data_IF_049117766238
#
_entry.id   IF_049117766238
#
_cell.length_a   1.000
_cell.length_b   1.000
_cell.length_c   1.000
_cell.angle_alpha   90.00
_cell.angle_beta   90.00
_cell.angle_gamma   90.00
#
_symmetry.space_group_name_H-M   'P 1'
#
loop_
_entity.id
_entity.type
_entity.pdbx_description
1 polymer ?
#
# COMPACT_ATOMS: atom_id res chain seq x y z
N UNK A 1 -2.01 -27.91 3.19
CA UNK A 1 -2.68 -26.46 3.72
C UNK A 1 -0.90 -25.85 3.99
N UNK A 2 -1.35 -24.44 2.96
CA UNK A 2 -0.34 -23.43 3.07
C UNK A 2 -0.37 -22.21 3.29
N UNK A 3 -0.01 -21.11 4.29
CA UNK A 3 0.56 -19.96 4.68
C UNK A 3 0.92 -19.36 4.24
N UNK A 4 0.72 -17.99 3.83
CA UNK A 4 1.78 -17.30 2.70
C UNK A 4 1.92 -15.83 3.89
N UNK A 5 3.84 -15.79 3.87
CA UNK A 5 3.78 -14.63 4.46
C UNK A 5 3.45 -13.43 3.75
N UNK A 6 2.61 -12.68 3.69
CA UNK A 6 1.95 -11.85 2.89
C UNK A 6 2.85 -10.44 2.78
N UNK A 7 3.83 -10.52 3.60
CA UNK A 7 4.97 -8.95 3.46
C UNK A 7 3.83 -7.87 3.71
N UNK A 8 2.72 -7.68 3.99
CA UNK A 8 1.93 -6.50 3.93
C UNK A 8 0.75 -6.28 4.31
N UNK A 9 -0.17 -5.55 4.16
CA UNK A 9 -0.66 -5.14 5.27
C UNK A 9 -2.02 -4.31 4.28
N UNK A 10 -3.63 -4.73 5.05
CA UNK A 10 -4.72 -3.90 4.77
C UNK A 10 -4.82 -4.33 2.74
N UNK A 11 -5.32 -3.39 2.16
CA UNK A 11 -5.52 -3.68 0.81
C UNK A 11 -4.73 -5.02 0.41
N UNK A 12 -3.59 -4.83 0.19
CA UNK A 12 -2.34 -6.06 0.33
C UNK A 12 -2.82 -7.14 0.34
N UNK A 13 -2.89 -7.58 1.43
CA UNK A 13 -3.83 -8.81 1.82
C UNK A 13 -5.07 -9.32 1.03
N UNK A 14 -5.81 -8.10 0.62
CA UNK A 14 -7.34 -8.15 -0.48
C UNK A 14 -6.95 -8.68 -1.70
N UNK A 15 -5.87 -8.35 -2.40
CA UNK A 15 -4.86 -8.71 -3.63
C UNK A 15 -4.77 -9.77 -3.48
N UNK A 16 -3.74 -10.18 -2.69
CA UNK A 16 -3.51 -11.68 -2.48
C UNK A 16 -4.30 -13.03 -2.28
N UNK A 17 -5.50 -12.40 -1.73
CA UNK A 17 -6.96 -13.74 -1.86
C UNK A 17 -7.32 -13.54 -3.30
N UNK A 18 -7.52 -12.24 -3.89
CA UNK A 18 -8.17 -11.95 -5.32
C UNK A 18 -7.59 -12.83 -6.01
N UNK A 19 -5.39 -13.13 -6.09
CA UNK A 19 -4.81 -13.52 -6.29
C UNK A 19 -4.98 -15.19 -6.40
N UNK A 20 -5.25 -15.83 -5.32
CA UNK A 20 -5.76 -16.57 -4.69
C UNK A 20 -6.50 -17.47 -5.99
N UNK A 21 -7.96 -16.33 -5.81
CA UNK A 21 -9.24 -16.79 -6.74
C UNK A 21 -8.98 -16.89 -8.10
N UNK A 22 -8.21 -16.14 -8.94
CA UNK A 22 -7.77 -15.69 -9.94
C UNK A 22 -6.93 -17.41 -10.07
N UNK A 23 -5.96 -17.92 -9.44
CA UNK A 23 -5.54 -19.13 -9.69
C UNK A 23 -6.53 -20.37 -9.56
N UNK A 24 -7.64 -20.03 -8.55
CA UNK A 24 -8.44 -21.53 -8.77
C UNK A 24 -9.58 -21.26 -9.68
N UNK A 25 -9.97 -20.40 -10.00
CA UNK A 25 -11.11 -19.87 -11.37
C UNK A 25 -9.95 -20.40 -12.54
N UNK A 26 -8.97 -20.09 -12.72
CA UNK A 26 -7.92 -21.25 -13.74
C UNK A 26 -7.76 -22.65 -13.20
N UNK A 27 -8.21 -23.15 -12.79
CA UNK A 27 -7.73 -24.68 -12.89
C UNK A 27 -6.49 -24.72 -12.47
N UNK A 28 -5.63 -23.98 -11.50
CA UNK A 28 -4.52 -24.62 -11.26
C UNK A 28 -4.46 -25.33 -10.04
N UNK A 29 -3.22 -26.15 -9.96
CA UNK A 29 -3.01 -27.02 -9.36
C UNK A 29 -2.45 -26.36 -7.56
N UNK A 30 -2.27 -27.08 -6.93
CA UNK A 30 -2.02 -26.32 -5.40
C UNK A 30 -1.24 -25.94 -5.48
N UNK A 31 0.00 -26.81 -5.88
CA UNK A 31 1.63 -26.34 -5.26
C UNK A 31 2.24 -24.85 -7.00
N UNK A 32 1.24 -24.98 -7.98
CA UNK A 32 1.19 -23.94 -9.09
C UNK A 32 0.52 -22.93 -8.57
N UNK A 33 -0.72 -22.56 -7.66
CA UNK A 33 -0.94 -21.54 -7.01
C UNK A 33 -0.21 -21.12 -6.05
N UNK A 34 0.29 -21.76 -4.85
CA UNK A 34 1.69 -21.53 -4.56
C UNK A 34 2.57 -20.50 -4.87
N UNK A 35 3.10 -21.50 -6.08
CA UNK A 35 4.45 -20.52 -6.40
C UNK A 35 3.61 -19.61 -7.16
N UNK A 36 2.72 -19.42 -7.69
CA UNK A 36 2.04 -18.12 -8.47
C UNK A 36 1.67 -16.99 -7.47
N UNK A 37 1.09 -17.22 -6.58
CA UNK A 37 1.20 -16.47 -5.57
C UNK A 37 2.26 -15.89 -4.78
N UNK A 38 3.24 -16.95 -4.36
CA UNK A 38 4.27 -16.35 -3.98
C UNK A 38 5.26 -15.26 -4.64
N UNK A 39 5.64 -15.49 -6.19
CA UNK A 39 5.96 -14.57 -7.21
C UNK A 39 5.48 -13.16 -7.27
N UNK A 40 4.12 -13.25 -7.09
CA UNK A 40 3.07 -12.15 -6.74
C UNK A 40 3.38 -11.44 -5.66
N UNK A 41 3.42 -11.93 -4.46
CA UNK A 41 3.67 -11.36 -3.62
C UNK A 41 5.03 -10.68 -3.28
N UNK A 42 6.48 -11.19 -3.94
CA UNK A 42 7.75 -10.67 -4.33
C UNK A 42 7.14 -9.32 -4.88
N UNK A 43 6.36 -9.20 -6.05
CA UNK A 43 6.25 -8.42 -6.87
C UNK A 43 5.46 -6.84 -6.00
N UNK A 44 4.58 -7.17 -5.44
CA UNK A 44 3.79 -6.03 -4.79
C UNK A 44 4.63 -5.66 -3.84
N UNK A 45 4.37 -3.99 -4.18
CA UNK A 45 4.42 -3.07 -3.10
C UNK A 45 3.33 -2.09 -2.68
N UNK A 46 3.96 -1.86 -1.69
CA UNK A 46 2.80 -1.04 -0.19
C UNK A 46 3.48 0.51 -0.13
N UNK A 47 2.70 1.67 -0.76
CA UNK A 47 3.10 3.01 -0.14
C UNK A 47 1.78 3.45 0.46
N UNK A 48 2.18 4.08 1.56
CA UNK A 48 0.93 4.46 2.47
C UNK A 48 1.21 6.39 2.93
N UNK A 49 0.58 7.30 2.75
CA UNK A 49 0.94 8.65 3.83
C UNK A 49 -0.31 8.31 4.58
N UNK A 50 -0.03 8.88 6.09
CA UNK A 50 -1.30 8.79 7.27
C UNK A 50 -0.93 10.30 7.86
N UNK A 51 -2.24 10.98 8.55
CA UNK A 51 -2.38 11.74 9.37
C UNK A 51 -1.25 12.00 10.18
N UNK A 52 -1.25 11.01 11.17
CA UNK A 52 -0.71 10.97 12.32
C UNK A 52 0.42 9.49 11.94
N UNK A 53 1.54 8.86 13.03
CA UNK A 53 1.86 7.58 13.18
C UNK A 53 2.07 7.16 13.92
N UNK A 54 1.13 8.03 15.01
CA UNK A 54 1.50 7.86 16.77
C UNK A 54 1.49 6.26 16.85
N UNK A 55 0.26 5.68 16.07
CA UNK A 55 -0.22 3.96 16.66
C UNK A 55 0.71 3.26 15.75
N UNK A 56 1.28 3.55 14.91
CA UNK A 56 2.24 2.53 14.06
C UNK A 56 3.72 2.67 15.42
N UNK A 57 4.06 3.68 15.74
CA UNK A 57 5.15 4.23 16.67
C UNK A 57 5.04 3.40 17.68
N UNK A 58 3.69 3.69 18.87
CA UNK A 58 3.15 2.71 19.59
C UNK A 58 3.09 1.42 20.02
N UNK A 59 2.88 0.70 18.82
CA UNK A 59 3.09 -0.39 18.37
C UNK A 59 4.31 -0.99 17.86
N UNK A 60 5.12 -0.36 18.24
CA UNK A 60 6.72 -0.66 17.62
C UNK A 60 6.58 -0.98 16.34
N UNK A 61 6.04 -0.59 14.92
CA UNK A 61 6.42 -0.36 13.38
C UNK A 61 7.01 0.12 13.36
N UNK A 62 8.09 1.09 13.87
CA UNK A 62 8.09 2.04 13.08
C UNK A 62 9.79 1.93 13.79
N UNK A 63 9.97 0.84 14.98
CA UNK A 63 11.14 0.43 15.35
C UNK A 63 12.78 0.66 14.35
N UNK A 64 12.77 0.74 12.87
CA UNK A 64 13.64 0.47 12.31
C UNK A 64 14.18 1.95 12.01
N UNK A 65 13.38 3.22 12.13
CA UNK A 65 13.18 4.42 11.01
C UNK A 65 13.50 5.47 12.24
N UNK A 66 15.16 5.52 12.13
CA UNK A 66 16.35 6.03 13.14
C UNK A 66 15.60 8.04 13.49
N UNK A 67 14.97 8.44 11.79
CA UNK A 67 14.81 10.15 12.18
C UNK A 67 13.37 10.18 11.80
N UNK A 68 12.41 10.09 12.82
CA UNK A 68 11.07 10.32 13.13
C UNK A 68 11.15 12.05 13.81
N UNK A 69 11.63 13.26 13.13
CA UNK A 69 11.46 14.24 13.25
C UNK A 69 9.95 14.86 13.36
N UNK A 70 9.01 14.21 14.57
CA UNK A 70 7.71 14.40 14.49
C UNK A 70 8.09 16.12 15.36
N UNK A 71 8.56 16.67 14.97
CA UNK A 71 8.46 17.79 15.67
C UNK A 71 8.30 19.01 14.84
N UNK A 72 8.83 18.71 13.32
CA UNK A 72 8.74 19.76 12.51
C UNK A 72 7.18 20.08 12.01
N UNK A 73 6.54 21.04 11.88
CA UNK A 73 5.17 21.50 11.81
C UNK A 73 4.69 20.82 10.35
N UNK A 74 3.46 20.10 10.62
CA UNK A 74 3.20 19.56 9.29
C UNK A 74 3.66 18.60 8.32
N UNK A 75 5.12 18.58 8.69
CA UNK A 75 5.29 17.32 7.87
C UNK A 75 5.10 15.65 7.71
N UNK A 76 4.19 15.55 6.88
CA UNK A 76 3.86 14.03 6.39
C UNK A 76 4.94 13.28 5.71
N UNK A 77 5.72 11.92 6.70
CA UNK A 77 6.12 10.91 5.77
C UNK A 77 5.24 10.39 4.65
N UNK A 78 6.25 10.14 3.67
CA UNK A 78 5.87 8.83 2.51
C UNK A 78 6.33 7.94 3.24
N UNK A 79 5.67 7.19 3.18
CA UNK A 79 6.05 5.43 3.70
C UNK A 79 5.81 4.29 2.90
N UNK A 80 6.52 3.20 3.00
CA UNK A 80 6.10 2.32 2.45
C UNK A 80 6.90 0.86 2.74
N UNK A 81 6.72 -0.30 2.10
CA UNK A 81 7.33 -1.77 2.61
C UNK A 81 9.07 -1.78 1.78
N UNK A 82 10.31 -2.61 2.32
CA UNK A 82 10.59 -2.97 2.13
C UNK A 82 10.32 -4.79 1.53
N UNK A 83 11.11 -5.41 0.60
CA UNK A 83 10.84 -6.54 0.39
C UNK A 83 10.47 -7.52 1.44
N UNK A 84 11.08 -7.05 2.35
CA UNK A 84 10.85 -8.29 3.41
C UNK A 84 9.14 -7.73 4.25
N UNK A 85 8.69 -7.11 4.18
CA UNK A 85 7.90 -6.63 4.32
C UNK A 85 7.43 -5.43 5.78
N UNK A 86 8.72 -5.20 5.85
CA UNK A 86 9.20 -3.73 6.71
C UNK A 86 8.89 -2.58 6.39
N UNK A 87 8.08 -1.65 7.45
CA UNK A 87 7.86 -0.02 7.10
C UNK A 87 9.31 0.45 6.91
N UNK A 88 9.27 1.63 5.78
CA UNK A 88 10.52 1.83 5.35
C UNK A 88 9.92 4.01 5.02
N UNK A 89 10.79 4.54 5.00
CA UNK A 89 10.67 5.82 4.99
C UNK A 89 11.20 6.24 3.53
N UNK A 90 10.09 6.35 2.84
CA UNK A 90 10.21 6.51 0.88
C UNK A 90 10.66 8.36 0.68
N UNK A 91 10.33 8.94 1.60
CA UNK A 91 10.45 10.76 1.78
C UNK A 91 9.07 11.13 2.64
N UNK A 92 9.39 12.57 2.90
CA UNK A 92 8.28 13.17 3.37
C UNK A 92 8.11 14.59 2.39
N UNK A 93 6.91 15.21 2.98
CA UNK A 93 6.50 16.62 2.20
C UNK A 93 5.76 17.25 3.05
N UNK A 94 5.59 18.55 3.06
CA UNK A 94 5.01 20.11 3.83
C UNK A 94 3.77 19.12 3.91
N UNK A 95 2.76 19.01 4.46
CA UNK A 95 1.31 18.77 4.24
C UNK A 95 1.05 17.92 3.51
N UNK A 96 -0.26 17.10 3.88
CA UNK A 96 -0.98 15.91 2.89
C UNK A 96 -0.92 16.60 1.58
N UNK A 97 -1.41 16.93 1.14
CA UNK A 97 -1.54 17.38 -0.81
C UNK A 97 -0.24 16.98 -1.31
N UNK A 98 1.10 17.71 -0.84
CA UNK A 98 2.30 17.76 -1.39
C UNK A 98 3.20 16.25 -0.98
N UNK A 99 2.90 15.39 0.10
CA UNK A 99 3.25 14.16 0.60
C UNK A 99 2.66 13.08 -0.08
N UNK A 100 1.49 13.09 -1.09
CA UNK A 100 0.48 12.41 -1.43
C UNK A 100 0.71 12.53 -3.18
N UNK A 101 0.83 13.56 -3.42
CA UNK A 101 1.91 13.86 -4.39
C UNK A 101 3.14 13.19 -5.08
N UNK A 102 3.96 13.48 -4.03
CA UNK A 102 5.20 12.76 -3.73
C UNK A 102 5.24 11.53 -4.07
N UNK A 103 4.07 10.91 -3.03
CA UNK A 103 4.19 9.28 -3.38
C UNK A 103 3.82 8.71 -4.89
N UNK A 104 2.39 9.26 -5.29
CA UNK A 104 2.18 8.97 -6.87
C UNK A 104 3.50 9.07 -7.41
N UNK A 105 4.01 10.65 -7.30
CA UNK A 105 5.69 10.33 -8.47
C UNK A 105 6.75 8.93 -8.22
N UNK A 106 6.54 8.93 -6.81
CA UNK A 106 7.06 7.64 -6.72
C UNK A 106 7.04 5.94 -6.97
N UNK A 107 5.63 6.15 -6.91
CA UNK A 107 5.17 5.24 -7.34
C UNK A 107 5.55 4.93 -9.04
N UNK A 108 4.89 6.12 -9.79
CA UNK A 108 5.33 6.43 -11.08
C UNK A 108 6.43 6.00 -11.44
N UNK A 109 7.10 6.74 -10.97
CA UNK A 109 8.71 6.05 -11.19
C UNK A 109 9.34 4.27 -10.89
N UNK A 110 8.77 4.08 -9.93
CA UNK A 110 8.87 2.28 -9.81
C UNK A 110 8.22 1.46 -10.58
N UNK A 111 6.94 1.97 -11.22
CA UNK A 111 5.88 1.59 -11.59
C UNK A 111 6.35 1.01 -13.55
N UNK A 112 7.42 0.53 -13.60
CA UNK A 112 8.01 0.02 -14.93
C UNK A 112 7.01 -1.56 -15.72
N UNK A 113 6.31 -1.83 -14.69
CA UNK A 113 5.64 -3.29 -15.41
C UNK A 113 4.09 -3.28 -14.36
N UNK A 114 3.70 -2.40 -14.56
CA UNK A 114 2.04 -2.27 -13.44
C UNK A 114 1.24 -2.61 -14.70
N UNK A 115 1.19 -2.96 -15.75
CA UNK A 115 0.21 -3.02 -16.83
C UNK A 115 -1.04 -4.33 -16.20
N UNK A 116 -0.10 -5.47 -15.84
CA UNK A 116 -1.07 -6.64 -15.60
C UNK A 116 -1.59 -7.08 -13.85
N UNK A 117 -1.07 -5.62 -13.87
CA UNK A 117 -1.24 -5.18 -12.09
C UNK A 117 -2.58 -4.40 -11.88
N UNK A 118 -2.69 -4.91 -10.36
CA UNK A 118 -4.48 -4.38 -10.09
C UNK A 118 -3.57 -2.83 -8.74
N UNK A 119 -4.18 -1.70 -9.42
CA UNK A 119 -4.01 -0.73 -8.39
C UNK A 119 -5.60 -1.10 -7.57
N UNK A 120 -4.52 -0.83 -5.60
CA UNK A 120 -5.52 -1.13 -5.30
C UNK A 120 -5.45 0.17 -4.15
N UNK A 121 -6.05 0.99 -3.82
CA UNK A 121 -6.28 1.92 -2.76
C UNK A 121 -7.38 1.74 -1.45
N UNK A 122 -6.91 1.67 -0.36
CA UNK A 122 -7.58 1.36 0.87
C UNK A 122 -7.62 3.41 1.47
N UNK A 123 -8.31 3.98 2.48
CA UNK A 123 -8.55 4.86 2.60
C UNK A 123 -9.63 4.89 4.12
N UNK A 124 -9.45 5.44 5.03
CA UNK A 124 -9.49 6.10 5.79
C UNK A 124 -10.39 6.85 6.63
N UNK A 125 -11.66 7.29 5.57
CA UNK A 125 -12.98 8.51 6.50
C UNK A 125 -12.38 9.55 5.36
N UNK A 126 -12.11 8.90 3.94
CA UNK A 126 -11.49 10.42 3.13
C UNK A 126 -11.55 9.19 1.15
N UNK A 127 -13.08 9.39 1.41
CA UNK A 127 -13.14 9.29 -0.35
C UNK A 127 -12.70 9.50 -1.27
N UNK A 128 -12.96 10.96 -1.38
CA UNK A 128 -12.60 12.37 -2.14
C UNK A 128 -10.86 12.29 -2.51
N UNK A 129 -10.50 12.29 -1.49
CA UNK A 129 -8.72 11.75 -0.98
C UNK A 129 -8.16 10.75 -2.12
N UNK A 130 -8.68 9.72 -1.84
CA UNK A 130 -8.41 8.47 -2.66
C UNK A 130 -8.92 8.11 -3.96
N UNK A 131 -10.16 9.07 -4.30
CA UNK A 131 -10.40 9.44 -5.38
C UNK A 131 -9.13 10.00 -6.51
N UNK A 132 -8.90 11.19 -5.86
CA UNK A 132 -8.02 12.17 -6.13
C UNK A 132 -6.58 11.15 -6.69
N UNK A 133 -6.24 10.70 -5.67
CA UNK A 133 -5.11 9.75 -5.63
C UNK A 133 -4.89 8.97 -7.24
N UNK A 134 -6.32 7.89 -6.82
CA UNK A 134 -5.92 7.02 -8.01
C UNK A 134 -6.39 7.58 -9.66
N UNK A 135 -7.18 9.00 -9.83
CA UNK A 135 -7.13 9.75 -11.29
C UNK A 135 -6.02 9.90 -11.29
N UNK A 136 -4.85 10.80 -10.54
CA UNK A 136 -3.34 11.01 -10.80
C UNK A 136 -2.56 10.00 -10.95
N UNK A 137 -2.76 8.88 -10.11
CA UNK A 137 -2.22 7.40 -10.78
C UNK A 137 -2.32 6.95 -12.05
N UNK A 138 -3.56 6.57 -12.57
CA UNK A 138 -4.03 6.33 -13.67
C UNK A 138 -3.66 7.00 -15.07
N UNK A 139 -3.73 8.35 -14.63
CA UNK A 139 -2.59 9.91 -15.68
C UNK A 139 -1.03 9.39 -15.69
N UNK A 140 -0.58 8.51 -14.82
CA UNK A 140 0.75 8.66 -14.51
C UNK A 140 1.21 7.00 -14.96
N UNK A 141 0.68 5.97 -14.87
CA UNK A 141 0.55 4.65 -14.93
C UNK A 141 -0.48 3.76 -15.74
N UNK A 142 -0.13 2.37 -16.25
CA UNK A 142 -1.42 1.71 -16.97
C UNK A 142 -1.22 0.45 -15.98
N UNK A 143 -2.61 0.16 -15.86
CA UNK A 143 -2.97 -0.97 -14.66
C UNK A 143 -3.81 -1.99 -15.38
N UNK A 144 -4.12 -2.98 -15.00
CA UNK A 144 -5.05 -3.67 -15.42
C UNK A 144 -6.72 -3.29 -14.72
N UNK A 145 -6.71 -3.21 -13.47
CA UNK A 145 -7.70 -2.54 -13.46
C UNK A 145 -7.34 -1.29 -12.10
N UNK A 146 -8.39 -0.72 -11.29
CA UNK A 146 -7.98 -0.29 -9.77
C UNK A 146 -9.75 -0.56 -9.10
N UNK A 147 -9.54 -0.31 -8.07
CA UNK A 147 -10.57 -0.22 -7.00
C UNK A 147 -10.26 0.43 -5.78
N UNK A 148 -11.10 1.18 -5.09
CA UNK A 148 -10.99 1.51 -3.72
C UNK A 148 -12.14 1.19 -2.86
N UNK A 149 -11.76 1.12 -1.87
CA UNK A 149 -12.34 0.58 -0.29
C UNK A 149 -11.80 1.24 1.08
N UNK A 150 -12.95 1.22 1.70
CA UNK A 150 -12.99 1.94 3.31
C UNK A 150 -11.70 0.76 3.88
N UNK A 151 -11.02 1.51 4.59
CA UNK A 151 -10.09 0.32 5.77
C UNK A 151 -11.45 0.42 6.54
N UNK A 152 -11.04 -1.46 7.56
CA UNK A 152 -11.58 -1.76 8.14
C UNK A 152 -11.06 -2.10 9.40
N UNK A 153 -11.25 -2.17 10.66
CA UNK A 153 -10.62 -3.35 11.55
C UNK A 153 -9.56 -2.23 12.20
N UNK A 154 -8.58 -3.36 12.04
CA UNK A 154 -6.87 -2.90 12.38
C UNK A 154 -6.23 -1.67 11.74
N UNK A 155 -6.76 -1.77 10.18
CA UNK A 155 -6.57 -1.21 9.28
C UNK A 155 -6.69 -0.02 9.12
N UNK A 156 -7.85 0.37 9.84
CA UNK A 156 -8.80 2.00 10.24
C UNK A 156 -7.87 2.47 11.78
N UNK A 157 -7.40 1.60 12.54
CA UNK A 157 -6.85 1.48 13.68
C UNK A 157 -5.51 2.55 13.53
N UNK A 158 -4.79 2.22 12.17
CA UNK A 158 -3.65 2.11 12.14
C UNK A 158 -3.14 3.38 11.25
N UNK A 159 -4.62 3.24 10.09
CA UNK A 159 -4.03 4.87 9.31
C UNK A 159 -4.60 5.65 9.71
N UNK A 160 -5.34 5.52 11.06
CA UNK A 160 -6.08 6.77 11.29
C UNK A 160 -6.87 7.59 9.80
N UNK A 161 -7.71 8.78 11.26
CA UNK A 161 -8.51 9.57 9.58
C UNK A 161 -7.94 10.19 8.66
N UNK A 162 -7.98 10.28 7.51
CA UNK A 162 -7.41 10.90 6.43
C UNK A 162 -6.09 10.10 6.19
N UNK A 163 -6.10 8.98 6.47
CA UNK A 163 -5.11 8.18 5.96
C UNK A 163 -4.98 7.45 4.79
N UNK A 164 -4.35 7.06 3.63
CA UNK A 164 -3.76 6.75 2.66
C UNK A 164 -3.00 5.79 2.41
N UNK A 165 -3.74 4.29 2.24
CA UNK A 165 -2.86 2.92 1.31
C UNK A 165 -2.93 2.62 0.32
N UNK A 166 -1.45 2.66 -0.75
CA UNK A 166 -1.59 2.19 -2.01
C UNK A 166 -0.72 1.28 -1.95
N UNK A 167 -1.54 0.04 -3.27
CA UNK A 167 -0.91 -1.03 -3.38
C UNK A 167 -1.09 -1.71 -4.66
N UNK A 168 -0.18 -2.31 -5.39
CA UNK A 168 0.11 -2.66 -6.54
C UNK A 168 1.24 -3.70 -6.98
#
# INVERSE_FOLDING_TARGET
IYVFNSRSASVGETLIGLKIQECEEAGMEFEQTVSTVEKYIESQHTYFVLENLDTLRKNGRLTGIKSFVASALNIKPVMGSTPEGTICQLGQARGMKRALAKMVDQIAREGKATKDKILAISHCNCPERAREVERILLDKIHVKASFIVDTAAISTMYANDGGIIVVL
#
